data_IF_745543120391
#
_entry.id   IF_745543120391
#
_cell.length_a   1.000
_cell.length_b   1.000
_cell.length_c   1.000
_cell.angle_alpha   90.00
_cell.angle_beta   90.00
_cell.angle_gamma   90.00
#
_symmetry.space_group_name_H-M   'P 1'
#
loop_
_entity.id
_entity.type
_entity.pdbx_description
1 polymer ?
#
# COMPACT_ATOMS: atom_id res chain seq x y z
N UNK A 1 -0.78 -17.38 -11.47
CA UNK A 1 -1.31 -15.95 -11.64
C UNK A 1 -1.04 -15.26 -10.45
N UNK A 2 -0.27 -14.36 -10.00
CA UNK A 2 0.72 -14.20 -8.47
C UNK A 2 -0.71 -13.54 -8.09
N UNK A 3 -1.18 -13.95 -6.87
CA UNK A 3 -1.83 -13.61 -5.92
C UNK A 3 -1.43 -12.28 -4.79
N UNK A 4 -2.20 -11.41 -5.16
CA UNK A 4 -2.23 -10.16 -3.65
C UNK A 4 -3.25 -10.82 -2.61
N UNK A 5 -3.30 -10.18 -1.07
CA UNK A 5 -3.60 -9.99 -0.54
C UNK A 5 -4.31 -8.78 0.01
N UNK A 6 -5.12 -8.29 0.43
CA UNK A 6 -6.02 -7.29 0.37
C UNK A 6 -5.71 -7.23 2.06
N UNK A 7 -6.33 -6.06 2.58
CA UNK A 7 -6.03 -5.66 4.36
C UNK A 7 -7.61 -5.47 4.32
N UNK A 8 -8.33 -5.53 5.37
CA UNK A 8 -9.67 -5.10 5.68
C UNK A 8 -9.86 -3.30 5.54
N UNK A 9 -11.00 -2.87 5.00
CA UNK A 9 -11.03 -1.44 4.87
C UNK A 9 -10.91 -0.53 6.11
N UNK A 10 -10.10 0.64 6.00
CA UNK A 10 -10.29 1.56 7.13
C UNK A 10 -10.60 2.89 6.66
N UNK A 11 -11.80 3.96 7.70
CA UNK A 11 -12.38 4.97 7.16
C UNK A 11 -10.93 5.97 7.34
N UNK A 12 -10.50 6.93 7.09
CA UNK A 12 -9.84 8.33 7.35
C UNK A 12 -10.31 9.39 6.57
N UNK A 13 -10.48 10.51 7.40
CA UNK A 13 -11.23 11.27 6.45
C UNK A 13 -12.13 11.47 5.36
N UNK A 14 -13.02 10.58 5.64
CA UNK A 14 -14.30 10.22 4.92
C UNK A 14 -14.19 9.54 3.46
N UNK A 15 -12.26 8.87 3.57
CA UNK A 15 -12.25 8.04 2.31
C UNK A 15 -11.77 6.53 2.81
N UNK A 16 -11.49 5.44 2.09
CA UNK A 16 -11.99 4.30 2.46
C UNK A 16 -10.38 3.97 1.84
N UNK A 17 -9.49 3.46 2.72
CA UNK A 17 -8.04 2.49 2.37
C UNK A 17 -8.16 1.60 3.13
N UNK A 18 -6.91 0.91 1.89
CA UNK A 18 -6.62 -0.90 2.20
C UNK A 18 -5.68 -0.73 2.11
N UNK A 19 -4.81 -1.57 2.14
CA UNK A 19 -3.24 -1.97 1.96
C UNK A 19 -3.43 -3.46 0.73
N UNK A 20 -2.60 -3.72 0.10
CA UNK A 20 -2.09 -4.60 -1.18
C UNK A 20 -0.86 -5.43 -0.83
N UNK A 21 -0.87 -6.20 -0.15
CA UNK A 21 0.27 -6.73 -0.63
C UNK A 21 0.47 -8.16 -1.60
N UNK A 22 1.56 -8.14 -2.15
CA UNK A 22 1.79 -9.20 -3.06
C UNK A 22 3.30 -9.72 -3.34
N UNK A 23 3.62 -10.69 -3.58
CA UNK A 23 4.28 -11.62 -4.25
C UNK A 23 4.35 -11.58 -5.35
N UNK A 24 4.79 -10.97 -6.76
CA UNK A 24 4.85 -11.46 -8.14
C UNK A 24 6.10 -12.06 -8.08
N UNK A 25 5.31 -13.28 -9.32
CA UNK A 25 6.43 -14.93 -9.49
C UNK A 25 7.47 -14.54 -10.03
N UNK A 26 8.04 -13.59 -10.90
CA UNK A 26 9.11 -13.41 -11.28
C UNK A 26 10.00 -11.95 -10.61
N UNK A 27 9.75 -11.60 -9.32
CA UNK A 27 10.23 -10.78 -8.54
C UNK A 27 10.76 -11.37 -6.86
N UNK A 28 11.57 -10.96 -6.43
CA UNK A 28 12.80 -11.47 -5.62
C UNK A 28 11.84 -10.02 -4.26
N UNK A 29 11.33 -9.46 -5.16
CA UNK A 29 10.69 -8.34 -3.64
C UNK A 29 9.04 -8.80 -3.36
N UNK A 30 8.90 -8.33 -2.15
CA UNK A 30 7.40 -8.16 -2.15
C UNK A 30 7.13 -6.23 -2.18
N UNK A 31 5.80 -6.25 -2.90
CA UNK A 31 5.21 -5.55 -3.36
C UNK A 31 4.22 -4.99 -1.93
N UNK A 32 4.11 -3.54 -2.04
CA UNK A 32 3.41 -2.84 -1.20
C UNK A 32 2.76 -1.61 -1.89
N UNK A 33 1.71 -1.76 -1.30
CA UNK A 33 0.50 -0.47 -2.19
C UNK A 33 -0.50 0.07 -1.05
N UNK A 34 -0.73 1.20 -1.09
CA UNK A 34 -2.34 2.22 -0.47
C UNK A 34 -2.79 1.98 -1.49
N UNK A 35 -3.83 1.56 -1.33
CA UNK A 35 -5.06 2.05 -2.14
C UNK A 35 -6.54 3.01 -1.23
N UNK A 36 -6.93 3.48 -2.17
CA UNK A 36 -7.80 4.96 -1.92
C UNK A 36 -8.87 4.95 -2.12
N UNK A 37 -10.16 4.99 -1.84
CA UNK A 37 -11.35 4.92 -2.82
C UNK A 37 -12.59 5.96 -1.96
N UNK A 38 -13.33 5.85 -2.96
CA UNK A 38 -14.64 7.13 -1.92
C UNK A 38 -15.46 6.31 -2.18
N UNK A 39 -17.18 6.22 -1.74
CA UNK A 39 -18.23 5.67 -1.79
C UNK A 39 -19.57 6.45 -3.17
N UNK A 40 -18.89 7.65 -3.73
CA UNK A 40 -19.32 8.35 -4.53
C UNK A 40 -18.34 8.37 -6.05
N UNK A 41 -19.10 8.47 -7.16
CA UNK A 41 -18.40 8.82 -8.35
C UNK A 41 -17.68 9.89 -8.62
N UNK A 42 -17.84 10.92 -7.91
CA UNK A 42 -17.44 12.31 -7.39
C UNK A 42 -15.95 12.27 -8.16
N UNK A 43 -15.62 13.40 -8.65
CA UNK A 43 -14.14 13.65 -8.89
C UNK A 43 -13.27 13.83 -7.08
N UNK A 44 -12.37 13.75 -7.08
CA UNK A 44 -11.68 13.55 -5.74
C UNK A 44 -10.42 13.61 -6.07
N UNK A 45 -9.75 14.47 -5.43
CA UNK A 45 -8.30 14.48 -4.57
C UNK A 45 -7.85 14.45 -3.45
N UNK A 46 -6.30 13.71 -2.86
CA UNK A 46 -6.12 13.86 -2.05
C UNK A 46 -4.72 13.72 -1.96
N UNK A 47 -3.87 14.59 -0.94
CA UNK A 47 -2.89 15.09 -1.00
C UNK A 47 -2.34 13.95 0.41
N UNK A 48 -1.60 12.80 0.36
CA UNK A 48 -1.04 12.14 1.48
C UNK A 48 0.24 11.52 1.85
N UNK A 49 0.64 11.78 2.67
CA UNK A 49 1.69 11.25 3.46
C UNK A 49 1.56 9.68 4.29
N UNK A 50 2.43 9.17 4.14
CA UNK A 50 2.25 7.71 5.04
C UNK A 50 2.99 7.06 4.47
N UNK A 51 3.82 6.05 5.97
CA UNK A 51 4.75 5.71 6.62
C UNK A 51 4.53 3.83 6.22
N UNK A 52 5.19 3.31 6.05
CA UNK A 52 4.57 1.82 5.35
C UNK A 52 6.00 1.35 5.94
N UNK A 53 5.69 0.23 7.43
CA UNK A 53 6.65 -0.24 8.48
C UNK A 53 6.01 -1.77 8.39
N UNK A 54 7.56 -2.52 7.91
CA UNK A 54 7.25 -3.65 7.77
C UNK A 54 8.55 -4.29 9.47
N UNK A 55 7.40 -5.19 9.82
CA UNK A 55 7.67 -5.14 11.52
C UNK A 55 8.62 -6.79 11.16
N UNK A 56 9.19 -7.10 11.91
CA UNK A 56 9.69 -8.57 12.05
C UNK A 56 9.85 -9.25 13.18
N UNK A 57 8.66 -9.86 13.44
CA UNK A 57 8.40 -10.34 14.98
C UNK A 57 9.55 -11.12 15.44
N UNK A 58 10.38 -10.50 16.96
CA UNK A 58 11.30 -10.87 17.29
C UNK A 58 12.40 -10.37 17.00
N UNK A 59 12.21 -9.47 16.46
CA UNK A 59 13.65 -8.73 15.64
C UNK A 59 13.40 -6.81 15.97
N UNK A 60 14.63 -6.41 16.70
CA UNK A 60 14.24 -4.81 17.02
C UNK A 60 14.59 -4.46 15.55
N UNK A 61 14.45 -4.63 14.32
CA UNK A 61 14.60 -4.39 13.15
C UNK A 61 13.49 -4.06 12.49
N UNK A 62 13.33 -2.86 11.34
CA UNK A 62 11.95 -2.74 10.64
C UNK A 62 12.75 -2.25 9.55
N UNK A 63 11.57 -2.33 8.10
CA UNK A 63 11.77 -1.69 7.08
C UNK A 63 10.98 -0.61 6.62
N UNK A 64 11.38 0.91 6.98
CA UNK A 64 10.38 1.88 6.73
C UNK A 64 10.50 2.64 5.83
N UNK A 65 9.71 2.72 4.93
CA UNK A 65 9.54 3.87 3.91
C UNK A 65 8.71 4.74 3.62
N UNK A 66 8.59 6.30 3.70
CA UNK A 66 7.92 7.53 3.68
C UNK A 66 6.87 7.60 2.19
N UNK A 67 5.95 7.84 1.98
CA UNK A 67 5.40 7.81 0.69
C UNK A 67 4.44 9.00 0.93
N UNK A 68 4.42 10.35 -0.39
CA UNK A 68 4.23 10.99 -0.52
C UNK A 68 3.50 11.60 -1.65
N UNK A 69 2.61 11.52 -2.06
CA UNK A 69 1.44 11.12 -3.10
C UNK A 69 0.22 11.98 -2.67
N UNK A 70 -0.34 12.17 -4.13
CA UNK A 70 -1.99 12.83 -4.17
C UNK A 70 -2.73 11.59 -5.41
N UNK A 71 -3.34 11.19 -4.46
CA UNK A 71 -4.48 9.91 -5.05
C UNK A 71 -5.75 10.61 -5.60
N UNK A 72 -6.75 10.48 -6.38
CA UNK A 72 -7.23 10.82 -6.99
C UNK A 72 -7.83 9.70 -7.53
N UNK A 73 -9.39 10.30 -8.02
CA UNK A 73 -10.51 9.39 -9.22
C UNK A 73 -9.35 8.56 -10.11
N UNK A 74 -8.46 8.62 -10.59
CA UNK A 74 -7.89 8.14 -11.52
C UNK A 74 -6.51 7.20 -10.91
N UNK A 75 -5.67 7.60 -10.22
CA UNK A 75 -4.64 7.24 -9.31
C UNK A 75 -5.39 6.59 -8.14
N UNK A 76 -6.11 5.42 -7.79
CA UNK A 76 -6.51 5.37 -6.53
C UNK A 76 -5.39 4.33 -5.77
N UNK A 77 -4.24 4.18 -6.25
CA UNK A 77 -2.98 3.26 -5.82
C UNK A 77 -1.84 3.53 -6.08
N UNK A 78 -1.23 3.64 -4.91
CA UNK A 78 0.27 3.93 -4.47
C UNK A 78 0.87 3.04 -3.97
N UNK A 79 2.11 3.15 -4.09
CA UNK A 79 3.27 2.38 -3.07
C UNK A 79 4.63 1.68 -3.77
N UNK A 80 5.17 0.66 -3.13
CA UNK A 80 6.37 0.21 -3.78
C UNK A 80 6.43 -1.29 -4.34
N UNK A 81 6.85 -0.69 -5.33
CA UNK A 81 6.75 -2.37 -6.07
C UNK A 81 7.80 -3.27 -6.12
N UNK A 82 8.58 -2.61 -5.13
CA UNK A 82 10.12 -3.23 -4.34
C UNK A 82 10.15 -2.55 -3.06
N UNK A 83 9.47 -3.47 -2.23
CA UNK A 83 9.25 -2.40 -0.96
C UNK A 83 10.30 -3.20 0.15
N UNK A 84 10.37 -4.74 0.29
CA UNK A 84 11.26 -5.27 0.75
C UNK A 84 11.69 -6.94 -0.19
N UNK A 85 12.89 -7.07 -0.31
CA UNK A 85 13.77 -8.67 -0.76
C UNK A 85 12.80 -9.59 -0.07
N UNK A 86 11.90 -10.48 -0.83
CA UNK A 86 11.27 -11.92 -0.57
C UNK A 86 12.76 -12.51 0.10
N UNK A 87 13.27 -13.22 0.88
CA UNK A 87 13.98 -14.22 0.99
C UNK A 87 13.03 -15.53 1.22
N UNK A 88 13.48 -16.67 -0.12
CA UNK A 88 12.65 -17.88 0.28
C UNK A 88 12.78 -18.74 0.94
#
# INVERSE_FOLDING_TARGET
PGGGVYTSEVEVGGLMWKMLVMKKISSSYLDVYLLCRTYDASPWSVDVSAEFTFIMPGEDRHVERELKETFCHRHTRWGFAEFTPWED
#
